data_IF_583076170184
#
_entry.id   IF_583076170184
#
_cell.length_a   1.000
_cell.length_b   1.000
_cell.length_c   1.000
_cell.angle_alpha   90.00
_cell.angle_beta   90.00
_cell.angle_gamma   90.00
#
_symmetry.space_group_name_H-M   'P 1'
#
loop_
_entity.id
_entity.type
_entity.pdbx_description
1 polymer ?
#
# COMPACT_ATOMS: atom_id res chain seq x y z
N UNK A 1 -40.06 -18.72 -23.82
CA UNK A 1 -39.19 -18.03 -23.65
C UNK A 1 -38.86 -18.37 -22.12
N UNK A 2 -40.32 -17.87 -21.33
CA UNK A 2 -40.24 -17.96 -19.89
C UNK A 2 -39.39 -19.05 -19.23
N UNK A 3 -39.96 -20.47 -19.35
CA UNK A 3 -40.05 -21.52 -19.04
C UNK A 3 -38.51 -22.14 -19.22
N UNK A 4 -37.40 -21.80 -20.38
CA UNK A 4 -36.35 -21.94 -20.79
C UNK A 4 -35.35 -21.31 -19.86
N UNK A 5 -35.89 -19.77 -19.47
CA UNK A 5 -35.35 -19.18 -18.52
C UNK A 5 -35.25 -19.59 -17.00
N UNK A 6 -36.34 -20.26 -16.68
CA UNK A 6 -36.55 -20.57 -15.59
C UNK A 6 -35.89 -21.95 -15.22
N UNK A 7 -35.97 -22.65 -16.64
CA UNK A 7 -35.28 -23.99 -16.05
C UNK A 7 -33.57 -23.75 -16.51
N UNK A 8 -32.86 -22.87 -16.54
CA UNK A 8 -31.19 -22.52 -17.19
C UNK A 8 -31.10 -21.79 -15.86
N UNK A 9 -31.84 -21.40 -15.06
CA UNK A 9 -31.29 -20.41 -13.74
C UNK A 9 -31.01 -21.64 -12.66
N UNK A 10 -31.71 -22.86 -12.96
CA UNK A 10 -31.60 -23.96 -12.33
C UNK A 10 -30.63 -25.20 -12.39
N UNK A 11 -30.42 -25.24 -14.08
CA UNK A 11 -29.81 -26.47 -14.56
C UNK A 11 -28.98 -25.92 -16.04
N UNK A 12 -28.35 -24.80 -16.25
CA UNK A 12 -27.60 -24.61 -16.87
C UNK A 12 -27.33 -25.05 -18.26
N UNK A 13 -26.65 -26.50 -17.64
CA UNK A 13 -26.24 -27.28 -18.68
C UNK A 13 -27.74 -28.05 -19.74
N UNK A 14 -28.62 -27.61 -19.21
CA UNK A 14 -29.64 -28.14 -20.20
C UNK A 14 -29.67 -27.08 -21.34
N UNK A 15 -28.99 -26.24 -21.96
CA UNK A 15 -28.79 -25.29 -22.63
C UNK A 15 -28.23 -25.78 -23.93
N UNK A 16 -27.28 -27.56 -23.48
CA UNK A 16 -26.83 -28.34 -24.80
C UNK A 16 -27.70 -28.82 -25.76
N UNK A 17 -29.00 -29.05 -24.87
CA UNK A 17 -30.26 -29.96 -25.52
C UNK A 17 -31.15 -29.22 -25.57
N UNK A 18 -31.21 -27.66 -25.84
CA UNK A 18 -31.99 -26.87 -26.16
C UNK A 18 -32.53 -26.51 -27.48
N UNK A 19 -33.22 -26.32 -28.19
CA UNK A 19 -33.58 -25.89 -29.27
C UNK A 19 -32.88 -24.68 -29.60
N UNK A 20 -32.53 -24.95 -31.52
CA UNK A 20 -31.56 -23.52 -31.68
C UNK A 20 -31.90 -22.06 -31.19
N UNK A 21 -33.30 -22.06 -31.20
CA UNK A 21 -33.76 -21.04 -30.89
C UNK A 21 -33.48 -20.48 -29.61
N UNK A 22 -33.23 -21.09 -28.42
CA UNK A 22 -32.87 -20.85 -27.48
C UNK A 22 -31.37 -20.86 -27.19
N UNK A 23 -30.72 -21.69 -27.79
CA UNK A 23 -28.92 -21.38 -28.00
C UNK A 23 -28.51 -20.35 -28.61
N UNK A 24 -29.42 -19.64 -29.55
CA UNK A 24 -29.19 -18.16 -30.07
C UNK A 24 -29.65 -17.01 -29.30
N UNK A 25 -30.48 -17.21 -28.35
CA UNK A 25 -30.85 -16.45 -27.69
C UNK A 25 -30.23 -15.70 -26.13
N UNK A 26 -29.60 -14.54 -26.68
CA UNK A 26 -28.41 -13.84 -26.10
C UNK A 26 -29.15 -13.62 -24.52
N UNK A 27 -30.29 -13.34 -24.36
CA UNK A 27 -30.72 -13.34 -22.90
C UNK A 27 -30.78 -14.83 -22.58
N UNK A 28 -31.35 -16.11 -22.70
CA UNK A 28 -31.41 -17.58 -22.31
C UNK A 28 -29.77 -17.68 -22.29
N UNK A 29 -29.05 -17.32 -23.13
CA UNK A 29 -27.44 -17.89 -22.71
C UNK A 29 -26.90 -16.87 -21.15
N UNK A 30 -27.05 -15.83 -21.66
CA UNK A 30 -26.54 -14.67 -20.61
C UNK A 30 -27.04 -15.86 -18.97
N UNK A 31 -28.44 -15.62 -19.02
CA UNK A 31 -29.13 -16.51 -17.83
C UNK A 31 -28.43 -17.37 -17.59
N UNK A 32 -27.60 -18.44 -18.23
CA UNK A 32 -27.63 -19.78 -18.08
C UNK A 32 -25.71 -19.31 -17.49
N UNK A 33 -24.71 -18.53 -18.58
CA UNK A 33 -23.60 -17.97 -18.49
C UNK A 33 -23.66 -17.19 -16.65
N UNK A 34 -24.59 -16.60 -15.99
CA UNK A 34 -24.56 -16.00 -15.07
C UNK A 34 -24.26 -17.05 -13.77
N UNK A 35 -24.56 -18.34 -13.82
CA UNK A 35 -24.74 -19.51 -13.14
C UNK A 35 -23.74 -20.21 -13.14
N UNK A 36 -23.12 -21.04 -14.17
CA UNK A 36 -22.34 -21.58 -15.28
C UNK A 36 -21.44 -20.94 -16.54
N UNK A 37 -20.24 -20.73 -15.72
CA UNK A 37 -19.66 -19.83 -17.38
C UNK A 37 -19.27 -21.08 -18.68
N UNK A 38 -19.52 -22.04 -18.01
CA UNK A 38 -19.35 -23.17 -19.83
C UNK A 38 -20.55 -23.08 -20.45
N UNK A 39 -21.64 -22.15 -19.85
CA UNK A 39 -22.57 -22.52 -21.07
C UNK A 39 -22.69 -22.06 -21.80
N UNK A 40 -21.79 -20.59 -22.36
CA UNK A 40 -21.79 -20.06 -23.24
C UNK A 40 -20.94 -21.23 -24.30
N UNK A 41 -20.17 -22.21 -24.23
CA UNK A 41 -19.69 -23.27 -24.99
C UNK A 41 -20.83 -23.69 -25.73
N UNK A 42 -22.35 -23.79 -24.87
CA UNK A 42 -23.09 -24.51 -25.62
C UNK A 42 -24.24 -23.26 -26.09
N UNK A 43 -24.03 -22.18 -26.72
CA UNK A 43 -24.60 -21.41 -27.34
C UNK A 43 -24.16 -21.03 -28.89
N UNK A 44 -24.97 -20.81 -30.06
CA UNK A 44 -25.16 -21.00 -31.32
C UNK A 44 -23.79 -20.33 -31.31
N UNK A 45 -23.18 -21.01 -32.83
CA UNK A 45 -21.54 -20.30 -33.29
C UNK A 45 -21.49 -18.57 -33.82
N UNK A 46 -22.90 -18.38 -33.85
CA UNK A 46 -23.11 -16.80 -33.96
C UNK A 46 -23.04 -15.48 -32.76
N UNK A 47 -23.63 -16.13 -31.69
CA UNK A 47 -23.08 -15.59 -30.10
C UNK A 47 -21.84 -15.57 -29.69
N UNK A 48 -21.37 -17.32 -29.82
CA UNK A 48 -19.83 -17.14 -29.48
C UNK A 48 -18.67 -16.44 -30.40
N UNK A 49 -18.90 -15.87 -31.43
CA UNK A 49 -18.42 -15.08 -32.84
C UNK A 49 -18.86 -13.59 -32.33
N UNK A 50 -19.97 -12.92 -31.63
CA UNK A 50 -20.36 -11.71 -31.21
C UNK A 50 -19.37 -11.43 -30.21
N UNK A 51 -18.55 -10.19 -30.48
CA UNK A 51 -17.94 -9.62 -29.47
C UNK A 51 -18.58 -9.13 -28.30
N UNK A 52 -19.49 -8.15 -28.78
CA UNK A 52 -20.19 -7.80 -27.72
C UNK A 52 -21.13 -8.36 -27.09
N UNK A 53 -21.74 -9.14 -27.26
CA UNK A 53 -22.45 -10.46 -26.18
C UNK A 53 -21.41 -10.99 -25.52
N UNK A 54 -19.94 -11.91 -26.00
CA UNK A 54 -19.38 -12.26 -25.08
C UNK A 54 -18.56 -11.14 -24.22
N UNK A 55 -18.54 -10.08 -24.47
CA UNK A 55 -17.78 -8.63 -23.85
C UNK A 55 -19.14 -8.87 -22.19
N UNK A 56 -20.55 -8.83 -22.73
CA UNK A 56 -21.58 -9.26 -21.34
C UNK A 56 -21.29 -10.48 -20.64
N UNK A 57 -21.04 -11.23 -21.06
CA UNK A 57 -20.74 -12.95 -20.70
C UNK A 57 -19.08 -12.81 -19.88
N UNK A 58 -18.68 -12.31 -20.64
CA UNK A 58 -16.91 -12.36 -19.29
C UNK A 58 -17.23 -11.17 -18.75
N UNK A 59 -18.22 -9.95 -18.66
CA UNK A 59 -17.81 -9.40 -17.32
C UNK A 59 -18.82 -9.79 -16.12
N UNK A 60 -19.15 -10.53 -16.36
CA UNK A 60 -20.10 -11.63 -15.65
C UNK A 60 -18.84 -12.36 -14.85
N UNK A 61 -18.85 -13.78 -15.69
CA UNK A 61 -17.62 -14.14 -14.98
C UNK A 61 -15.95 -14.42 -16.72
N UNK A 62 -14.96 -13.67 -16.19
CA UNK A 62 -14.48 -14.25 -16.57
C UNK A 62 -13.49 -15.41 -17.71
N UNK A 63 -13.96 -16.66 -17.14
CA UNK A 63 -13.49 -17.64 -16.90
C UNK A 63 -14.46 -18.23 -18.37
N UNK A 64 -15.75 -17.54 -18.79
CA UNK A 64 -16.49 -17.82 -19.65
C UNK A 64 -15.49 -17.36 -21.25
N UNK A 65 -14.56 -16.54 -21.44
CA UNK A 65 -13.48 -16.29 -22.39
C UNK A 65 -12.87 -17.92 -23.22
N UNK A 66 -12.53 -19.02 -22.24
CA UNK A 66 -12.79 -20.37 -22.61
C UNK A 66 -13.66 -20.65 -23.76
N UNK A 67 -14.76 -20.37 -24.27
CA UNK A 67 -15.79 -21.00 -24.82
C UNK A 67 -16.06 -19.86 -25.94
N UNK A 68 -15.80 -18.54 -25.78
CA UNK A 68 -15.20 -18.09 -27.34
C UNK A 68 -14.58 -18.09 -28.31
N UNK A 69 -15.34 -18.05 -29.26
CA UNK A 69 -14.33 -18.33 -30.76
C UNK A 69 -12.94 -17.87 -30.70
N UNK A 70 -12.09 -18.53 -31.81
CA UNK A 70 -10.84 -18.17 -31.65
C UNK A 70 -10.28 -16.58 -32.28
N UNK A 71 -11.28 -15.82 -33.20
CA UNK A 71 -11.42 -14.64 -33.25
C UNK A 71 -11.86 -13.65 -32.21
N UNK A 72 -12.78 -13.76 -31.33
CA UNK A 72 -13.08 -13.12 -29.71
C UNK A 72 -11.96 -13.84 -28.98
N UNK A 73 -11.37 -14.67 -29.31
CA UNK A 73 -10.48 -14.65 -28.29
C UNK A 73 -8.86 -13.87 -28.33
N UNK A 74 -8.89 -13.12 -29.77
CA UNK A 74 -7.60 -12.08 -30.58
C UNK A 74 -8.04 -10.84 -30.54
N UNK A 75 -9.72 -10.78 -29.15
CA UNK A 75 -9.93 -9.56 -29.09
C UNK A 75 -9.58 -8.41 -28.32
N UNK A 76 -8.86 -7.72 -28.14
CA UNK A 76 -8.37 -6.88 -27.13
C UNK A 76 -9.26 -6.74 -26.36
N UNK A 77 -10.18 -5.76 -26.24
CA UNK A 77 -11.50 -5.68 -25.46
C UNK A 77 -12.37 -6.23 -25.11
N UNK A 78 -12.66 -7.75 -25.36
CA UNK A 78 -13.64 -8.48 -25.03
C UNK A 78 -11.79 -9.51 -23.83
N UNK A 79 -11.05 -9.49 -24.32
CA UNK A 79 -10.17 -10.05 -23.10
C UNK A 79 -9.99 -9.38 -22.17
N UNK A 80 -9.77 -7.86 -22.55
CA UNK A 80 -9.40 -6.75 -21.30
C UNK A 80 -10.99 -7.08 -20.11
N UNK A 81 -11.98 -7.10 -20.62
CA UNK A 81 -13.07 -7.21 -19.64
C UNK A 81 -12.92 -8.59 -19.11
N UNK A 82 -12.85 -9.37 -20.00
CA UNK A 82 -12.39 -10.73 -18.95
C UNK A 82 -11.13 -10.76 -17.86
N UNK A 83 -10.13 -10.28 -18.45
CA UNK A 83 -9.08 -9.87 -17.32
C UNK A 83 -9.65 -9.43 -16.14
N UNK A 84 -10.03 -8.19 -16.46
CA UNK A 84 -10.88 -7.70 -15.43
C UNK A 84 -11.94 -8.17 -14.23
N UNK A 85 -12.40 -9.20 -14.78
CA UNK A 85 -12.94 -9.77 -13.78
C UNK A 85 -12.74 -11.15 -13.32
N UNK A 86 -11.81 -11.94 -13.79
CA UNK A 86 -10.57 -12.90 -13.50
C UNK A 86 -9.51 -12.67 -14.12
N UNK A 87 -8.35 -12.32 -13.32
CA UNK A 87 -7.39 -12.09 -14.25
C UNK A 87 -6.56 -13.11 -14.66
N UNK A 88 -7.13 -14.41 -14.52
CA UNK A 88 -6.17 -15.77 -15.02
C UNK A 88 -7.42 -16.08 -16.43
N UNK A 89 -8.34 -15.46 -16.72
CA UNK A 89 -8.85 -15.57 -17.78
C UNK A 89 -7.29 -15.30 -19.41
N UNK A 90 -6.32 -14.75 -18.62
CA UNK A 90 -5.31 -14.51 -19.96
C UNK A 90 -4.81 -15.69 -20.37
N UNK A 91 -5.37 -16.66 -19.76
CA UNK A 91 -4.81 -17.85 -20.40
C UNK A 91 -5.48 -18.28 -21.35
N UNK A 92 -6.73 -18.20 -21.87
CA UNK A 92 -7.50 -18.04 -22.80
C UNK A 92 -7.31 -17.42 -24.61
N UNK A 93 -6.96 -16.65 -24.04
CA UNK A 93 -6.55 -15.62 -25.38
C UNK A 93 -5.69 -16.03 -26.40
N UNK A 94 -5.84 -15.75 -27.35
CA UNK A 94 -5.12 -16.11 -28.52
C UNK A 94 -3.81 -15.17 -27.76
N UNK A 95 -2.64 -16.71 -28.52
CA UNK A 95 -1.10 -16.30 -28.37
C UNK A 95 -0.84 -15.11 -28.15
N UNK A 96 -0.62 -14.64 -29.53
CA UNK A 96 -0.24 -13.32 -30.26
C UNK A 96 -0.66 -12.39 -29.17
N UNK A 97 -1.90 -12.19 -28.52
CA UNK A 97 -2.08 -11.32 -27.46
C UNK A 97 -1.21 -11.35 -26.04
N UNK A 98 -0.66 -12.93 -25.86
CA UNK A 98 -0.30 -12.99 -24.72
C UNK A 98 1.03 -12.79 -24.85
N UNK A 99 1.62 -12.67 -25.86
CA UNK A 99 3.18 -12.16 -26.25
C UNK A 99 2.96 -10.62 -26.69
N UNK A 100 1.69 -10.14 -27.16
CA UNK A 100 2.33 -8.68 -27.13
C UNK A 100 2.63 -7.97 -26.09
N UNK A 101 3.73 -6.97 -25.83
CA UNK A 101 4.00 -6.51 -24.47
C UNK A 101 3.15 -5.53 -24.11
N UNK A 102 2.52 -4.91 -24.96
CA UNK A 102 2.07 -3.57 -24.80
C UNK A 102 0.76 -3.58 -24.44
N UNK A 103 0.19 -4.95 -25.40
CA UNK A 103 -1.47 -5.72 -24.14
C UNK A 103 -1.28 -6.32 -22.87
N UNK A 104 -0.13 -7.18 -23.18
CA UNK A 104 0.43 -7.32 -21.60
C UNK A 104 0.13 -5.98 -20.53
N UNK A 105 1.04 -5.61 -20.47
CA UNK A 105 1.45 -4.25 -19.72
C UNK A 105 -0.27 -3.51 -19.32
N UNK A 106 -1.17 -3.97 -20.46
CA UNK A 106 -2.35 -3.18 -20.11
C UNK A 106 -2.98 -4.15 -19.23
N UNK A 107 -3.49 -5.68 -19.32
CA UNK A 107 -4.03 -6.79 -18.65
C UNK A 107 -3.10 -6.76 -17.15
N UNK A 108 -2.11 -6.76 -17.13
CA UNK A 108 -1.75 -7.28 -15.52
C UNK A 108 -1.91 -5.63 -14.87
N UNK A 109 -2.19 -4.37 -15.47
CA UNK A 109 -2.78 -3.42 -14.74
C UNK A 109 -4.20 -3.63 -14.23
N UNK A 110 -4.70 -4.63 -15.05
CA UNK A 110 -6.29 -4.78 -14.40
C UNK A 110 -6.14 -5.67 -13.54
N UNK A 111 -5.30 -6.55 -13.41
CA UNK A 111 -5.19 -7.66 -12.29
C UNK A 111 -3.71 -8.56 -12.30
N UNK A 112 -2.99 -8.13 -12.08
CA UNK A 112 -1.46 -8.32 -11.43
C UNK A 112 -1.21 -10.41 -11.84
N UNK A 113 -2.22 -10.98 -11.29
CA UNK A 113 -2.13 -12.59 -11.59
C UNK A 113 -2.40 -12.84 -12.53
N UNK A 114 -3.01 -12.00 -13.90
CA UNK A 114 -2.03 -12.32 -15.17
C UNK A 114 -1.01 -12.74 -15.66
N UNK A 115 -0.36 -12.18 -15.03
CA UNK A 115 1.12 -11.90 -15.57
C UNK A 115 1.92 -13.89 -15.56
N UNK A 116 0.83 -14.82 -14.35
CA UNK A 116 1.40 -16.02 -14.78
C UNK A 116 0.59 -16.56 -16.29
N UNK A 117 0.36 -16.29 -16.90
CA UNK A 117 -0.24 -16.60 -18.38
C UNK A 117 0.31 -16.27 -19.34
N UNK A 118 1.11 -15.16 -19.61
CA UNK A 118 1.70 -14.15 -20.25
C UNK A 118 2.86 -14.92 -20.77
N UNK A 119 3.64 -14.16 -22.28
CA UNK A 119 4.69 -15.19 -22.33
C UNK A 119 6.14 -15.12 -21.73
N UNK A 120 6.88 -16.39 -21.86
CA UNK A 120 7.66 -16.33 -20.88
C UNK A 120 8.83 -15.32 -20.65
N UNK A 121 8.80 -14.80 -22.47
CA UNK A 121 9.50 -13.68 -22.38
C UNK A 121 9.35 -12.50 -21.89
N UNK A 122 8.14 -12.48 -21.37
CA UNK A 122 7.43 -11.35 -20.94
C UNK A 122 7.22 -11.01 -19.27
N UNK A 123 7.85 -12.02 -18.82
CA UNK A 123 8.10 -12.96 -17.19
C UNK A 123 9.67 -11.90 -16.60
N UNK A 124 10.40 -11.76 -17.49
CA UNK A 124 11.38 -11.55 -17.75
C UNK A 124 11.47 -10.00 -17.93
N UNK A 125 10.53 -9.41 -18.63
CA UNK A 125 9.91 -7.96 -18.96
C UNK A 125 9.80 -6.84 -17.61
N UNK A 126 10.63 -6.22 -17.32
CA UNK A 126 10.98 -5.63 -15.87
C UNK A 126 9.56 -4.45 -15.67
N UNK A 127 9.33 -3.77 -16.36
CA UNK A 127 8.37 -3.03 -16.65
C UNK A 127 6.65 -3.90 -16.38
N UNK A 128 6.67 -4.84 -17.50
CA UNK A 128 5.59 -5.78 -17.02
C UNK A 128 5.38 -6.48 -15.62
N UNK A 129 6.89 -6.87 -15.23
CA UNK A 129 6.61 -7.31 -13.90
C UNK A 129 6.24 -5.87 -12.84
N UNK A 130 6.78 -4.98 -12.89
CA UNK A 130 6.73 -4.42 -11.67
C UNK A 130 5.18 -3.50 -11.56
N UNK A 131 4.87 -3.45 -12.89
CA UNK A 131 3.36 -2.96 -12.90
C UNK A 131 2.21 -4.22 -12.96
N UNK A 132 2.99 -5.41 -13.04
CA UNK A 132 1.88 -6.91 -11.93
C UNK A 132 1.94 -6.45 -10.94
N UNK A 133 3.22 -6.50 -9.78
CA UNK A 133 3.44 -6.48 -8.71
C UNK A 133 2.59 -5.40 -7.93
N UNK A 134 2.43 -4.47 -8.67
CA UNK A 134 2.11 -2.56 -8.16
C UNK A 134 0.60 -2.81 -8.56
N UNK A 135 -0.12 -3.95 -9.06
CA UNK A 135 -1.53 -4.17 -9.20
C UNK A 135 -1.67 -4.99 -8.16
N UNK A 136 -0.76 -6.43 -7.81
CA UNK A 136 -1.27 -7.56 -6.73
C UNK A 136 0.20 -8.10 -6.59
N UNK A 137 0.72 -7.82 -5.08
CA UNK A 137 2.36 -8.13 -4.76
C UNK A 137 2.16 -9.70 -5.31
N UNK A 138 1.75 -10.28 -4.98
CA UNK A 138 1.48 -11.74 -5.18
C UNK A 138 2.10 -12.60 -6.14
N UNK A 139 1.62 -11.76 -7.56
CA UNK A 139 2.33 -11.84 -8.93
C UNK A 139 3.78 -12.30 -8.72
N UNK A 140 4.54 -11.57 -7.86
CA UNK A 140 5.91 -11.61 -8.14
C UNK A 140 6.23 -13.61 -8.20
N UNK A 141 5.29 -14.26 -7.30
CA UNK A 141 5.38 -15.67 -8.01
C UNK A 141 5.73 -16.13 -9.11
N UNK A 142 5.22 -15.63 -10.45
CA UNK A 142 5.15 -16.13 -11.50
C UNK A 142 5.84 -15.55 -12.77
N UNK A 143 6.76 -14.21 -11.93
CA UNK A 143 7.84 -13.68 -12.32
C UNK A 143 8.84 -14.63 -12.64
N UNK A 144 10.22 -14.19 -13.73
CA UNK A 144 11.52 -14.84 -13.65
C UNK A 144 12.02 -14.87 -12.59
N UNK A 145 13.02 -15.52 -12.47
CA UNK A 145 13.94 -15.83 -11.23
C UNK A 145 14.53 -14.62 -11.03
N UNK A 146 15.62 -13.91 -12.14
CA UNK A 146 15.89 -12.58 -12.48
C UNK A 146 15.19 -11.33 -11.49
N UNK A 147 13.85 -11.30 -11.91
CA UNK A 147 13.12 -10.48 -11.22
C UNK A 147 12.50 -10.97 -10.16
N UNK A 148 12.45 -12.08 -9.59
CA UNK A 148 12.50 -12.35 -7.85
C UNK A 148 13.55 -11.62 -6.88
N UNK A 149 14.70 -11.56 -7.91
CA UNK A 149 15.82 -11.24 -7.44
C UNK A 149 16.26 -9.74 -7.63
N UNK A 150 15.20 -9.20 -8.46
CA UNK A 150 15.50 -7.28 -8.81
C UNK A 150 15.20 -6.63 -7.42
N UNK A 151 15.58 -6.30 -6.79
CA UNK A 151 15.58 -4.99 -5.94
C UNK A 151 13.70 -3.89 -5.41
N UNK A 152 14.42 -3.66 -6.77
CA UNK A 152 12.76 -2.70 -6.96
C UNK A 152 11.47 -3.28 -7.42
N UNK A 153 11.79 -4.38 -7.95
CA UNK A 153 10.56 -5.34 -8.33
C UNK A 153 10.35 -6.26 -6.61
N UNK A 154 11.19 -6.77 -5.85
CA UNK A 154 10.71 -7.23 -4.72
C UNK A 154 10.12 -6.06 -3.74
N UNK A 155 10.88 -5.13 -3.64
CA UNK A 155 10.59 -4.04 -2.89
C UNK A 155 8.88 -3.57 -3.04
N UNK A 156 8.38 -3.41 -4.29
CA UNK A 156 6.93 -2.72 -5.08
C UNK A 156 6.31 -4.23 -3.99
N UNK A 157 6.34 -5.22 -4.58
CA UNK A 157 5.91 -6.55 -4.08
C UNK A 157 6.04 -6.25 -2.29
N UNK A 158 6.63 -6.37 -1.71
CA UNK A 158 6.61 -5.73 0.24
C UNK A 158 5.87 -4.84 -0.01
N UNK A 159 5.76 -3.66 -0.41
CA UNK A 159 4.92 -2.57 0.01
C UNK A 159 3.00 -3.46 -0.26
N UNK A 160 3.19 -4.46 -1.02
CA UNK A 160 1.78 -4.70 -1.17
C UNK A 160 1.29 -5.94 0.20
N UNK A 161 2.18 -6.82 0.42
CA UNK A 161 2.42 -7.85 1.31
C UNK A 161 3.38 -8.12 1.57
N UNK A 162 3.62 -8.95 3.09
CA UNK A 162 4.95 -9.48 3.35
C UNK A 162 5.03 -10.93 2.85
N UNK A 163 4.08 -11.62 2.65
CA UNK A 163 3.69 -13.04 1.50
C UNK A 163 4.28 -13.06 0.73
N UNK A 164 4.91 -12.60 0.01
CA UNK A 164 5.65 -12.18 -1.16
C UNK A 164 7.09 -12.96 -0.60
N UNK A 165 7.46 -12.80 0.39
CA UNK A 165 8.83 -13.14 0.46
C UNK A 165 9.17 -14.54 0.32
N UNK A 166 8.12 -15.50 0.16
CA UNK A 166 8.32 -16.97 0.15
C UNK A 166 8.69 -17.64 -1.39
N UNK A 167 8.30 -16.13 -2.54
CA UNK A 167 8.43 -16.57 -3.63
C UNK A 167 9.10 -15.24 -4.26
N UNK A 168 10.41 -15.10 -3.18
CA UNK A 168 11.53 -14.06 -3.75
C UNK A 168 12.74 -15.17 -4.36
N UNK A 169 13.74 -14.47 -5.05
CA UNK A 169 14.86 -15.75 -5.29
C UNK A 169 15.61 -15.74 -4.23
N UNK A 170 16.05 -17.14 -3.82
CA UNK A 170 17.06 -17.64 -2.29
C UNK A 170 17.79 -16.73 -2.20
N UNK A 171 18.52 -15.99 -3.32
CA UNK A 171 19.82 -14.96 -2.96
C UNK A 171 18.62 -13.38 -1.71
N UNK A 172 17.48 -13.12 -1.86
CA UNK A 172 16.70 -12.43 -1.20
C UNK A 172 16.05 -12.80 -0.06
N UNK A 173 15.91 -14.57 0.08
CA UNK A 173 15.27 -15.08 1.12
C UNK A 173 16.51 -15.10 2.06
N UNK A 174 17.64 -15.29 1.54
CA UNK A 174 19.02 -15.54 2.57
C UNK A 174 19.30 -14.00 3.44
N UNK A 175 18.87 -12.99 2.66
CA UNK A 175 19.09 -11.78 3.12
C UNK A 175 18.51 -11.05 4.39
N UNK A 176 18.57 -11.32 5.37
CA UNK A 176 17.97 -10.41 6.62
C UNK A 176 17.35 -8.87 6.50
N UNK A 177 17.96 -8.54 5.27
CA UNK A 177 17.19 -6.82 5.56
C UNK A 177 15.86 -7.16 4.62
N UNK A 178 15.59 -8.08 4.00
CA UNK A 178 14.04 -8.42 3.33
C UNK A 178 13.01 -8.83 4.24
N UNK A 179 13.57 -9.61 5.01
CA UNK A 179 12.68 -9.41 6.58
C UNK A 179 12.41 -8.96 7.16
N UNK A 180 13.17 -7.81 7.78
CA UNK A 180 13.71 -6.58 8.51
C UNK A 180 12.55 -5.39 7.77
N UNK A 181 12.75 -5.11 6.47
CA UNK A 181 11.81 -4.78 5.84
C UNK A 181 10.47 -4.81 5.83
N UNK A 182 9.99 -6.14 5.80
CA UNK A 182 8.93 -6.11 5.58
C UNK A 182 7.91 -6.22 7.28
N UNK A 183 8.37 -6.42 8.07
CA UNK A 183 8.01 -6.56 9.46
C UNK A 183 8.19 -5.13 9.44
N UNK A 184 9.42 -3.91 9.53
CA UNK A 184 9.07 -2.90 9.61
C UNK A 184 7.63 -2.11 9.12
N UNK A 185 7.59 -2.85 7.87
CA UNK A 185 6.76 -1.69 6.95
C UNK A 185 4.78 -2.97 7.16
N UNK A 186 5.38 -4.14 8.03
CA UNK A 186 3.72 -4.15 8.87
C UNK A 186 3.49 -3.17 9.73
N UNK A 187 4.12 -3.42 10.93
CA UNK A 187 4.24 -2.64 12.05
C UNK A 187 3.68 -0.91 12.50
N UNK A 188 4.84 -0.47 11.07
CA UNK A 188 3.76 0.78 10.92
C UNK A 188 2.69 0.96 10.29
N UNK A 189 1.52 -0.17 9.89
CA UNK A 189 0.31 -0.04 9.22
C UNK A 189 -0.11 -0.78 10.85
N UNK A 190 0.09 -0.93 11.37
CA UNK A 190 -0.87 -1.52 12.72
C UNK A 190 -1.25 -0.12 13.54
N UNK A 191 -2.44 -0.31 13.05
CA UNK A 191 -3.22 1.06 13.91
C UNK A 191 -3.13 1.08 15.55
N UNK A 192 -2.50 0.15 15.71
CA UNK A 192 -2.32 0.29 17.55
C UNK A 192 -1.45 1.06 17.76
N UNK A 193 -0.19 0.73 16.59
CA UNK A 193 1.57 1.56 16.82
C UNK A 193 0.92 2.93 16.50
N UNK A 194 0.38 3.18 15.14
CA UNK A 194 0.02 4.08 14.97
C UNK A 194 -0.79 5.64 15.46
N UNK A 195 -1.95 4.56 16.59
CA UNK A 195 -2.39 5.35 17.02
C UNK A 195 -1.61 5.97 18.39
N UNK A 196 -0.99 5.23 18.64
CA UNK A 196 0.57 5.78 19.66
C UNK A 196 1.29 6.98 19.42
N UNK A 197 1.55 7.57 18.30
CA UNK A 197 2.53 8.32 18.17
C UNK A 197 1.95 10.12 19.13
N UNK A 198 2.96 10.34 19.59
CA UNK A 198 3.22 11.03 20.66
C UNK A 198 2.89 12.40 19.92
N UNK A 199 2.14 13.43 19.70
CA UNK A 199 2.20 14.28 18.97
C UNK A 199 2.41 15.70 19.65
N UNK A 200 3.81 15.01 20.20
CA UNK A 200 4.84 16.01 21.15
C UNK A 200 5.20 17.18 20.09
N UNK A 201 5.56 18.16 20.56
CA UNK A 201 6.65 18.97 19.63
C UNK A 201 7.77 18.47 19.87
N UNK A 202 8.54 18.93 18.63
CA UNK A 202 9.79 18.17 18.23
C UNK A 202 10.69 19.27 18.04
N UNK A 203 11.46 20.49 18.64
CA UNK A 203 12.20 21.57 18.28
C UNK A 203 13.84 21.12 17.65
N UNK A 204 14.31 19.96 17.52
CA UNK A 204 15.63 19.29 17.13
C UNK A 204 16.46 19.96 18.51
N UNK A 205 17.62 18.64 18.66
CA UNK A 205 18.43 18.97 19.31
C UNK A 205 20.30 19.02 18.64
N UNK A 206 21.06 20.25 18.72
CA UNK A 206 21.90 20.15 17.93
C UNK A 206 23.30 20.50 19.07
N UNK A 207 23.95 19.64 19.88
CA UNK A 207 24.96 20.23 20.48
C UNK A 207 26.76 20.08 20.13
N UNK A 208 27.43 20.77 20.51
CA UNK A 208 28.55 20.57 20.63
C UNK A 208 29.75 19.90 20.91
N UNK A 209 29.33 19.11 21.81
CA UNK A 209 29.06 17.61 22.21
C UNK A 209 29.14 16.29 21.29
N UNK A 210 28.69 16.42 20.60
CA UNK A 210 28.38 15.75 19.50
C UNK A 210 29.19 15.55 17.82
N UNK A 211 28.96 14.56 17.61
CA UNK A 211 30.11 14.15 16.32
C UNK A 211 29.11 13.67 14.94
N UNK A 212 28.14 13.78 15.27
CA UNK A 212 26.70 13.39 14.47
C UNK A 212 25.32 13.87 14.69
N UNK A 213 24.48 14.42 14.02
CA UNK A 213 23.48 14.48 13.64
C UNK A 213 22.78 14.37 12.26
N UNK A 214 21.42 14.01 12.70
CA UNK A 214 20.41 13.28 11.82
C UNK A 214 19.86 14.58 11.53
N UNK A 215 19.67 15.16 10.19
CA UNK A 215 19.23 16.04 9.60
C UNK A 215 17.74 15.69 8.95
N UNK A 216 17.49 14.50 8.51
CA UNK A 216 16.15 14.18 7.58
C UNK A 216 15.68 12.61 8.37
N UNK A 217 14.72 12.86 8.37
CA UNK A 217 13.58 10.95 9.05
C UNK A 217 12.44 11.08 8.36
N UNK A 218 12.41 9.54 8.41
CA UNK A 218 11.05 9.26 8.05
C UNK A 218 10.35 9.15 9.00
N UNK A 219 8.94 10.34 8.98
CA UNK A 219 7.96 10.53 10.34
C UNK A 219 7.19 8.96 10.12
N UNK A 220 6.75 8.09 8.74
CA UNK A 220 6.34 7.34 8.73
C UNK A 220 6.94 5.58 9.50
N UNK A 221 8.01 6.10 10.21
CA UNK A 221 8.43 5.22 11.06
C UNK A 221 8.54 5.67 12.84
N UNK A 222 7.65 5.28 13.14
CA UNK A 222 7.16 5.94 14.43
C UNK A 222 7.92 5.36 15.65
N UNK A 223 8.03 3.99 15.55
CA UNK A 223 8.93 3.16 16.67
C UNK A 223 10.28 4.37 16.60
N UNK A 224 10.96 4.44 14.99
CA UNK A 224 12.40 4.74 14.81
C UNK A 224 12.06 6.31 15.45
N UNK A 225 11.23 7.18 14.98
CA UNK A 225 10.74 8.50 15.13
C UNK A 225 11.14 8.87 16.31
N UNK A 226 10.06 8.33 17.57
CA UNK A 226 10.10 7.77 18.95
C UNK A 226 11.56 7.85 19.48
N UNK A 227 12.19 6.50 19.06
CA UNK A 227 13.55 6.35 19.41
C UNK A 227 14.80 7.38 19.15
N UNK A 228 14.40 8.23 17.69
CA UNK A 228 15.03 9.63 17.46
C UNK A 228 15.43 10.88 18.57
N UNK A 229 13.93 10.93 18.64
CA UNK A 229 12.90 12.09 20.21
C UNK A 229 13.74 11.85 21.22
N UNK A 230 13.22 10.64 21.88
CA UNK A 230 14.65 10.21 23.27
C UNK A 230 15.72 10.04 23.21
N UNK A 231 16.61 9.64 22.21
CA UNK A 231 18.02 10.27 22.19
C UNK A 231 18.37 11.35 22.20
N UNK A 232 17.75 12.19 22.12
CA UNK A 232 17.50 13.98 21.60
C UNK A 232 17.40 14.25 23.23
N UNK A 233 16.50 13.76 24.01
CA UNK A 233 16.21 14.24 25.59
C UNK A 233 17.05 13.75 25.80
N UNK A 234 17.67 12.29 26.02
CA UNK A 234 19.01 12.33 26.62
C UNK A 234 19.92 13.00 26.30
N UNK A 235 20.25 13.24 25.44
CA UNK A 235 21.61 13.70 24.47
C UNK A 235 22.62 12.97 24.14
N UNK A 236 22.09 11.85 23.60
CA UNK A 236 23.34 10.98 23.35
C UNK A 236 23.13 10.90 21.53
N UNK A 237 22.00 11.85 20.96
CA UNK A 237 21.78 11.81 19.52
C UNK A 237 22.03 13.05 19.33
N UNK A 238 22.49 13.90 18.12
CA UNK A 238 21.67 15.15 17.74
C UNK A 238 20.44 14.88 16.24
N UNK A 239 19.57 15.81 16.36
CA UNK A 239 18.91 16.20 15.18
C UNK A 239 18.52 17.05 14.99
N UNK A 240 18.95 17.84 13.70
CA UNK A 240 17.95 18.83 13.57
C UNK A 240 16.54 18.56 12.59
N UNK A 241 16.20 17.64 12.84
CA UNK A 241 14.57 17.07 12.44
C UNK A 241 13.51 18.29 13.28
N UNK A 242 12.41 18.72 12.78
CA UNK A 242 11.40 19.75 13.18
C UNK A 242 9.79 19.40 13.28
N UNK A 243 9.17 18.90 14.11
CA UNK A 243 7.98 18.25 14.33
C UNK A 243 7.06 19.35 14.41
N UNK A 244 6.13 20.28 14.27
CA UNK A 244 5.04 21.02 14.53
C UNK A 244 3.28 20.68 14.42
N UNK A 245 3.07 20.01 15.69
CA UNK A 245 1.82 18.73 15.62
C UNK A 245 0.41 20.12 15.99
N UNK A 246 -0.43 19.73 15.43
CA UNK A 246 -1.61 20.61 15.69
C UNK A 246 -1.53 20.87 16.98
N UNK A 247 -1.64 20.28 18.37
CA UNK A 247 -1.58 20.55 19.28
C UNK A 247 -0.43 21.10 19.77
N UNK A 248 0.35 21.80 19.55
CA UNK A 248 1.30 22.83 19.46
C UNK A 248 1.50 24.09 20.71
N UNK A 249 1.32 24.03 21.75
CA UNK A 249 1.37 24.81 22.76
C UNK A 249 1.73 26.58 22.20
N UNK A 250 2.62 26.73 21.76
CA UNK A 250 3.07 27.81 20.95
C UNK A 250 2.23 27.85 19.26
N UNK A 251 1.40 27.35 19.08
CA UNK A 251 0.69 27.69 18.22
C UNK A 251 0.86 28.24 16.43
N UNK A 252 2.20 27.19 16.26
CA UNK A 252 3.20 26.95 15.20
C UNK A 252 2.75 26.19 14.21
N UNK A 253 1.55 25.17 14.32
CA UNK A 253 0.99 24.47 13.55
C UNK A 253 0.75 25.95 12.34
N UNK A 254 0.57 25.30 11.39
CA UNK A 254 -0.29 26.55 10.17
C UNK A 254 0.50 27.99 10.55
N UNK A 255 1.52 28.01 10.68
CA UNK A 255 2.61 29.31 10.43
C UNK A 255 3.31 29.50 9.15
N UNK A 256 3.27 30.64 9.13
CA UNK A 256 3.75 30.66 7.45
C UNK A 256 4.86 32.02 7.86
N UNK A 257 6.48 31.03 7.01
CA UNK A 257 7.31 32.27 6.78
C UNK A 257 8.09 32.29 5.49
N UNK A 258 8.49 33.87 5.40
CA UNK A 258 8.99 33.96 3.85
C UNK A 258 10.28 33.61 3.47
N UNK A 259 10.44 33.55 2.38
CA UNK A 259 12.13 33.27 2.12
C UNK A 259 12.64 35.10 2.09
N UNK A 260 12.17 35.69 1.37
CA UNK A 260 12.50 37.28 1.86
C UNK A 260 11.40 38.50 1.81
N UNK A 261 11.45 39.78 1.98
CA UNK A 261 10.66 40.86 1.92
C UNK A 261 9.52 40.83 0.12
N UNK A 262 10.59 40.35 -0.54
CA UNK A 262 9.66 40.47 -2.28
C UNK A 262 8.63 39.32 -1.85
N UNK A 263 8.86 37.72 -1.58
CA UNK A 263 8.09 37.20 -1.32
C UNK A 263 7.31 37.02 -0.32
N UNK A 264 7.36 38.09 0.84
CA UNK A 264 6.27 38.34 1.85
C UNK A 264 4.88 39.07 1.38
N UNK A 265 5.51 40.17 0.32
CA UNK A 265 4.34 41.33 -0.02
C UNK A 265 3.73 40.86 -1.41
N UNK A 266 4.27 39.49 -2.09
CA UNK A 266 3.37 38.93 -2.64
C UNK A 266 3.06 37.86 -1.76
N UNK A 267 2.67 37.37 -0.54
CA UNK A 267 2.38 36.79 -0.01
C UNK A 267 2.53 34.95 -0.53
N UNK A 268 3.97 34.75 -1.10
CA UNK A 268 4.65 33.79 -1.30
C UNK A 268 5.64 32.98 -0.01
N UNK A 269 5.05 32.10 0.54
CA UNK A 269 5.52 31.82 1.74
C UNK A 269 6.35 30.36 1.21
N UNK A 270 7.09 30.07 2.01
CA UNK A 270 8.13 28.49 1.63
C UNK A 270 7.51 27.72 1.12
N UNK A 271 5.63 27.28 1.39
CA UNK A 271 5.23 26.10 0.60
C UNK A 271 4.99 26.15 -0.51
N UNK A 272 4.88 27.77 -0.98
CA UNK A 272 5.04 27.55 -2.43
C UNK A 272 6.57 27.25 -3.44
N UNK A 273 7.40 27.23 -2.58
CA UNK A 273 8.55 26.82 -3.54
C UNK A 273 8.58 25.31 -2.89
N UNK A 274 8.11 24.81 -1.50
CA UNK A 274 8.37 23.15 -1.38
C UNK A 274 7.15 22.41 -1.77
N UNK A 275 5.89 23.11 -2.07
CA UNK A 275 4.58 22.26 -3.00
C UNK A 275 3.98 22.89 -3.83
N UNK A 276 4.64 23.94 -4.39
CA UNK A 276 3.73 24.92 -4.99
C UNK A 276 2.42 25.75 -4.95
N UNK A 277 2.00 25.54 -3.26
CA UNK A 277 0.97 26.36 -3.05
C UNK A 277 1.31 26.38 -1.56
N UNK A 278 0.66 27.24 -0.67
CA UNK A 278 0.41 27.62 0.35
C UNK A 278 -0.70 25.86 1.13
N UNK A 279 0.09 25.17 2.29
CA UNK A 279 -0.15 24.64 2.91
C UNK A 279 -0.61 24.83 4.33
N UNK A 280 -2.24 24.36 4.99
CA UNK A 280 -2.74 24.29 6.17
C UNK A 280 -1.85 24.25 7.44
N UNK A 281 -0.33 22.87 7.35
CA UNK A 281 0.30 22.91 8.24
C UNK A 281 1.15 23.73 8.61
N UNK A 282 1.30 25.03 7.30
CA UNK A 282 2.63 26.34 7.39
C UNK A 282 3.94 25.39 6.83
N UNK A 283 4.70 26.07 6.97
CA UNK A 283 6.19 26.40 6.73
C UNK A 283 7.26 26.47 7.64
N UNK A 284 6.67 27.15 9.03
CA UNK A 284 8.07 27.22 9.98
C UNK A 284 8.07 26.25 10.75
N UNK A 285 8.37 25.43 10.39
CA UNK A 285 9.02 24.08 10.47
C UNK A 285 10.30 24.03 9.56
N UNK A 286 10.61 24.25 8.65
CA UNK A 286 11.14 24.45 7.02
C UNK A 286 12.36 25.28 8.18
N UNK A 287 12.04 26.69 8.24
CA UNK A 287 12.67 27.53 9.03
C UNK A 287 13.38 26.99 10.05
N UNK A 288 12.73 27.00 10.77
CA UNK A 288 13.06 26.27 12.06
C UNK A 288 14.70 25.19 11.89
N UNK A 289 14.11 23.85 11.00
CA UNK A 289 14.73 23.13 10.50
C UNK A 289 15.69 23.47 10.37
N UNK A 290 15.93 24.61 8.91
CA UNK A 290 17.32 25.29 9.06
C UNK A 290 18.27 25.82 9.62
N UNK A 291 17.65 26.73 10.58
CA UNK A 291 18.71 26.95 11.55
C UNK A 291 19.05 25.57 12.38
N UNK A 292 18.53 24.38 12.50
CA UNK A 292 19.51 23.38 12.99
C UNK A 292 20.05 23.00 12.00
N UNK A 293 20.14 23.02 11.06
CA UNK A 293 21.36 21.99 9.86
C UNK A 293 22.21 23.54 9.87
N UNK A 294 22.32 24.41 9.76
CA UNK A 294 23.22 25.40 9.49
C UNK A 294 23.90 25.36 11.13
N UNK A 295 23.22 25.57 12.07
CA UNK A 295 23.94 24.82 13.38
C UNK A 295 25.16 23.86 13.48
N UNK A 296 24.09 22.50 12.85
CA UNK A 296 25.17 21.40 12.94
C UNK A 296 26.31 21.70 11.78
N UNK A 297 26.23 22.07 10.78
CA UNK A 297 27.36 22.47 10.15
C UNK A 297 28.42 23.28 10.35
N UNK A 298 27.71 24.53 11.77
CA UNK A 298 28.88 25.32 12.21
C UNK A 298 29.61 24.79 12.83
N UNK A 299 28.93 23.50 13.31
CA UNK A 299 29.62 22.79 14.55
C UNK A 299 30.32 21.61 13.67
N UNK A 300 30.60 21.39 12.95
CA UNK A 300 31.12 20.00 11.75
C UNK A 300 30.76 19.07 11.60
N UNK A 301 29.59 18.79 12.78
CA UNK A 301 29.01 17.88 12.96
C UNK A 301 28.82 16.73 11.45
N UNK A 302 28.98 15.62 11.45
CA UNK A 302 28.82 14.56 10.01
C UNK A 302 27.20 14.40 10.13
N UNK A 303 26.32 15.36 8.58
CA UNK A 303 24.99 15.06 8.66
C UNK A 303 24.32 13.83 8.00
N UNK A 304 23.19 13.42 8.51
CA UNK A 304 22.59 12.38 8.21
C UNK A 304 20.97 11.93 7.55
N UNK A 305 21.36 11.68 6.75
CA UNK A 305 19.23 11.83 5.75
C UNK A 305 19.01 10.32 6.04
N UNK A 306 18.58 9.86 6.75
CA UNK A 306 18.00 8.80 6.65
C UNK A 306 16.73 8.42 5.65
N UNK A 307 16.93 7.14 5.33
CA UNK A 307 16.27 6.95 4.09
C UNK A 307 15.12 5.42 4.49
N UNK A 308 13.73 4.97 3.15
CA UNK A 308 12.85 4.08 3.80
C UNK A 308 13.72 2.92 3.24
N UNK A 309 13.63 1.84 4.18
CA UNK A 309 13.84 0.13 3.54
C UNK A 309 14.16 0.22 2.66
N UNK A 310 15.17 0.14 2.48
CA UNK A 310 16.13 -0.67 0.76
C UNK A 310 15.90 0.28 -0.08
N UNK A 311 15.46 2.25 0.02
CA UNK A 311 15.92 2.75 -0.57
C UNK A 311 16.93 4.25 -0.78
N UNK A 312 17.65 3.57 -0.13
CA UNK A 312 18.77 4.75 0.10
C UNK A 312 19.01 5.59 -1.47
N UNK A 313 19.07 6.79 -1.39
CA UNK A 313 19.05 7.43 -2.72
C UNK A 313 18.30 7.57 -3.71
N UNK A 314 17.08 7.21 -3.38
CA UNK A 314 15.82 7.32 -4.16
C UNK A 314 14.93 8.60 -3.95
N UNK A 315 14.47 8.85 -4.57
CA UNK A 315 13.24 10.10 -4.39
C UNK A 315 14.15 11.35 -4.10
N UNK A 316 15.22 11.39 -4.56
CA UNK A 316 16.27 12.61 -4.72
C UNK A 316 15.33 13.55 -5.53
N UNK A 317 14.89 15.12 -5.48
CA UNK A 317 14.25 15.81 -5.87
C UNK A 317 15.22 17.48 -6.34
N UNK A 318 15.43 17.95 -7.28
CA UNK A 318 15.81 19.27 -7.15
C UNK A 318 15.07 20.44 -6.70
N UNK A 319 15.94 20.94 -6.21
CA UNK A 319 15.41 22.73 -5.51
C UNK A 319 13.87 23.07 -6.32
N UNK A 320 14.85 23.24 -7.44
CA UNK A 320 13.75 24.07 -8.60
C UNK A 320 12.59 23.19 -8.98
N UNK A 321 12.75 21.94 -8.51
CA UNK A 321 11.57 21.16 -9.20
C UNK A 321 9.97 20.70 -8.21
N UNK A 322 10.70 20.58 -7.20
CA UNK A 322 10.19 20.55 -5.87
C UNK A 322 8.13 21.41 -6.00
N UNK A 323 8.63 22.94 -6.24
CA UNK A 323 7.02 23.34 -6.24
C UNK A 323 5.73 22.73 -7.80
N UNK A 324 6.37 22.35 -8.83
CA UNK A 324 5.85 21.66 -9.76
C UNK A 324 5.65 20.29 -9.59
N UNK A 325 6.21 19.37 -8.81
CA UNK A 325 5.59 18.13 -8.15
C UNK A 325 4.17 18.21 -7.77
N UNK A 326 4.09 19.18 -6.80
CA UNK A 326 2.93 19.11 -5.69
C UNK A 326 2.20 17.92 -5.14
N UNK A 327 1.53 17.45 -5.32
CA UNK A 327 1.08 15.98 -4.88
C UNK A 327 1.96 14.60 -5.40
N UNK A 328 2.77 14.62 -6.33
CA UNK A 328 3.62 13.78 -6.67
C UNK A 328 4.88 13.72 -5.73
N UNK A 329 5.18 14.72 -5.12
CA UNK A 329 6.41 14.48 -3.68
C UNK A 329 5.83 13.31 -3.14
N UNK A 330 4.34 13.31 -2.87
CA UNK A 330 4.22 12.14 -1.87
C UNK A 330 3.95 10.53 -2.23
N UNK A 331 5.20 10.08 -3.03
CA UNK A 331 5.09 8.95 -3.92
C UNK A 331 5.78 7.92 -2.85
N UNK A 332 5.38 7.97 -1.96
CA UNK A 332 6.19 6.81 -0.97
C UNK A 332 7.72 6.19 -1.61
N UNK A 333 8.53 6.51 -2.58
CA UNK A 333 9.94 6.11 -2.52
C UNK A 333 10.95 6.83 -1.86
N UNK A 334 11.99 6.38 -1.66
CA UNK A 334 12.99 6.98 -1.09
C UNK A 334 13.07 7.72 0.45
N UNK A 335 11.85 8.93 0.43
CA UNK A 335 11.95 10.04 1.23
C UNK A 335 10.51 10.02 1.35
N UNK A 336 10.28 10.70 2.34
CA UNK A 336 8.88 11.55 2.78
C UNK A 336 8.88 12.65 1.75
N UNK A 337 7.43 13.07 2.37
CA UNK A 337 6.91 14.52 1.86
C UNK A 337 7.79 15.99 2.06
N UNK A 338 8.37 15.82 3.32
CA UNK A 338 9.25 17.07 3.72
C UNK A 338 10.62 16.89 3.49
N UNK A 339 10.82 15.67 3.78
CA UNK A 339 12.10 15.50 3.55
C UNK A 339 12.77 15.19 1.88
N UNK A 340 11.91 15.19 1.30
CA UNK A 340 12.64 15.44 -0.10
C UNK A 340 12.62 17.14 0.08
N UNK A 341 12.28 18.22 0.49
CA UNK A 341 11.94 19.33 0.71
C UNK A 341 13.97 19.35 1.28
N UNK A 342 13.72 18.87 2.38
CA UNK A 342 14.82 18.82 3.38
C UNK A 342 15.87 18.47 2.64
N UNK A 343 16.31 17.60 1.48
CA UNK A 343 17.32 17.04 0.70
C UNK A 343 17.58 17.67 -0.24
N UNK A 344 16.70 18.10 -1.12
CA UNK A 344 16.62 19.16 -2.10
C UNK A 344 17.62 20.27 -1.46
N UNK A 345 17.39 20.60 0.06
CA UNK A 345 17.78 21.88 -0.09
C UNK A 345 19.20 21.91 0.53
N UNK A 346 19.34 20.76 0.76
CA UNK A 346 21.13 20.29 1.69
C UNK A 346 21.92 20.09 0.26
N UNK A 347 20.91 20.00 -0.62
CA UNK A 347 21.58 20.05 -1.81
C UNK A 347 22.20 21.27 -2.64
N UNK A 348 21.04 22.12 -2.19
CA UNK A 348 21.15 23.64 -2.89
C UNK A 348 22.37 24.14 -2.34
N UNK A 349 22.44 24.44 -0.83
CA UNK A 349 23.56 24.49 0.18
C UNK A 349 24.56 24.48 -0.36
N UNK A 350 24.59 22.79 -1.03
CA UNK A 350 25.70 21.86 -1.07
C UNK A 350 26.57 21.64 0.34
N UNK A 351 26.07 21.13 1.09
CA UNK A 351 26.33 20.58 2.02
C UNK A 351 26.21 18.99 2.61
N UNK A 352 27.29 18.51 2.42
CA UNK A 352 27.58 16.73 2.45
C UNK A 352 27.25 16.20 3.32
N UNK A 353 26.45 15.28 3.38
CA UNK A 353 25.28 14.69 4.20
C UNK A 353 25.88 12.79 3.76
N UNK A 354 25.46 11.52 4.63
CA UNK A 354 25.94 10.58 4.65
C UNK A 354 24.14 10.16 4.97
N UNK A 355 23.92 9.33 3.54
CA UNK A 355 22.83 7.85 3.85
C UNK A 355 22.76 7.46 4.53
N UNK A 356 21.78 7.02 5.04
CA UNK A 356 21.47 5.63 6.19
C UNK A 356 20.03 4.92 5.86
N UNK A 357 20.35 3.98 5.57
CA UNK A 357 18.70 2.83 6.14
C UNK A 357 18.19 3.30 7.22
N UNK A 358 16.79 3.41 7.41
CA UNK A 358 15.82 3.64 8.60
C UNK A 358 16.13 2.27 9.79
N UNK A 359 16.71 1.09 8.87
CA UNK A 359 17.04 -0.20 9.49
C UNK A 359 18.28 -0.08 10.20
N UNK A 360 19.58 0.02 9.75
CA UNK A 360 20.94 0.46 9.90
C UNK A 360 20.49 1.08 10.76
N UNK A 361 19.72 2.66 10.93
CA UNK A 361 20.32 3.78 11.94
C UNK A 361 19.63 3.19 13.22
N UNK A 362 18.60 2.54 13.01
CA UNK A 362 18.20 1.51 14.73
C UNK A 362 19.47 1.34 15.70
N UNK A 363 20.54 1.09 15.41
CA UNK A 363 21.69 1.27 16.32
C UNK A 363 22.06 2.68 16.59
N UNK A 364 22.18 3.64 15.95
CA UNK A 364 22.29 5.23 16.54
C UNK A 364 21.02 5.45 17.59
N UNK A 365 19.55 4.60 17.19
CA UNK A 365 18.52 5.16 18.14
C UNK A 365 18.38 4.07 19.29
N UNK A 366 19.82 3.62 19.69
CA UNK A 366 19.41 2.95 20.84
C UNK A 366 18.41 1.13 20.70
N UNK A 367 17.69 1.30 19.64
CA UNK A 367 16.93 0.14 19.31
C UNK A 367 17.72 -1.15 19.09
N UNK A 368 17.47 -1.77 20.22
CA UNK A 368 18.64 -3.31 20.21
C UNK A 368 17.07 -4.31 20.36
N UNK A 369 16.89 -5.05 19.78
CA UNK A 369 15.76 -5.66 19.77
C UNK A 369 15.38 -6.76 18.94
N UNK A 370 14.80 -8.07 18.70
CA UNK A 370 13.42 -7.82 17.75
C UNK A 370 12.18 -7.40 17.72
N UNK A 371 11.99 -7.26 16.82
CA UNK A 371 10.16 -5.77 17.45
C UNK A 371 9.67 -6.19 18.05
N UNK A 372 9.58 -7.75 18.55
CA UNK A 372 8.85 -8.25 19.41
C UNK A 372 9.38 -7.43 20.80
N UNK A 373 10.60 -7.25 20.90
CA UNK A 373 11.61 -6.60 22.55
C UNK A 373 11.19 -5.43 22.58
N UNK A 374 11.21 -4.90 21.22
CA UNK A 374 11.20 -2.84 21.42
C UNK A 374 9.67 -2.43 21.93
N UNK A 375 8.90 -3.84 22.07
CA UNK A 375 7.48 -3.79 22.46
C UNK A 375 7.14 -3.41 23.83
N UNK A 376 8.13 -3.36 25.03
CA UNK A 376 8.18 -4.03 26.38
C UNK A 376 8.32 -2.48 26.98
N UNK A 377 9.28 -2.03 26.19
CA UNK A 377 9.92 -0.34 26.76
C UNK A 377 8.50 0.46 26.85
N UNK A 378 7.20 0.36 26.33
CA UNK A 378 6.47 1.18 26.41
C UNK A 378 5.09 0.50 26.95
N UNK A 379 4.63 -0.63 27.14
CA UNK A 379 3.65 -1.54 28.39
C UNK A 379 3.41 -0.82 29.63
N UNK A 380 2.57 -0.35 30.11
CA UNK A 380 2.52 0.01 31.72
C UNK A 380 2.56 -1.28 32.33
N UNK A 381 2.84 -1.37 33.36
CA UNK A 381 3.39 -2.53 34.48
C UNK A 381 1.64 -3.06 34.38
N UNK A 382 1.66 -4.65 34.48
CA UNK A 382 0.47 -5.10 34.60
C UNK A 382 -0.20 -4.61 36.17
N UNK A 383 -0.59 -3.59 36.42
CA UNK A 383 -1.07 -2.94 37.23
C UNK A 383 -1.46 -1.16 37.42
N UNK A 384 -1.28 -0.56 36.58
CA UNK A 384 -1.33 0.83 35.81
C UNK A 384 -2.67 0.84 35.26
N UNK A 385 -3.98 1.42 36.65
CA UNK A 385 -5.60 1.26 35.72
C UNK A 385 -5.34 2.32 34.62
N UNK A 386 -5.77 1.64 33.27
CA UNK A 386 -6.24 2.17 32.64
C UNK A 386 -7.76 2.51 32.42
N UNK A 387 -7.78 3.74 32.74
CA UNK A 387 -9.56 4.70 32.78
C UNK A 387 -10.07 4.20 31.09
N UNK A 388 -11.18 3.42 31.45
CA UNK A 388 -11.94 2.85 29.94
C UNK A 388 -12.70 4.77 29.53
N UNK A 389 -12.70 5.38 28.81
CA UNK A 389 -12.87 6.07 28.37
C UNK A 389 -14.30 5.44 27.83
N UNK A 390 -15.46 5.33 28.14
CA UNK A 390 -16.85 5.39 27.98
C UNK A 390 -17.28 6.35 26.39
N UNK A 391 -17.35 5.49 25.22
CA UNK A 391 -17.23 6.33 24.04
C UNK A 391 -18.67 5.56 23.02
N UNK A 392 -19.58 6.08 23.43
CA UNK A 392 -20.64 5.31 22.69
C UNK A 392 -20.45 5.13 20.95
N UNK A 393 -20.62 4.15 20.70
CA UNK A 393 -20.29 3.36 19.51
C UNK A 393 -21.06 2.23 19.88
N UNK A 394 -22.06 2.16 20.04
CA UNK A 394 -23.54 1.05 19.82
C UNK A 394 -23.40 0.45 18.37
N UNK A 395 -23.17 -0.02 17.70
CA UNK A 395 -23.23 -0.42 16.33
C UNK A 395 -22.83 -1.41 14.83
N UNK A 396 -22.59 -2.98 16.16
CA UNK A 396 -21.88 -3.77 15.29
C UNK A 396 -22.38 -5.04 15.78
N UNK A 397 -23.44 -5.67 14.70
CA UNK A 397 -24.35 -7.00 15.00
C UNK A 397 -22.91 -7.86 14.42
N UNK A 398 -23.04 -9.18 14.96
CA UNK A 398 -22.26 -10.15 14.07
C UNK A 398 -23.25 -11.42 14.05
N UNK A 399 -22.97 -12.36 12.83
CA UNK A 399 -24.06 -13.21 12.30
C UNK A 399 -23.22 -14.54 13.06
N UNK A 400 -24.28 -15.20 13.61
CA UNK A 400 -24.07 -16.36 14.22
C UNK A 400 -25.07 -17.60 13.34
N UNK A 401 -24.27 -18.16 12.70
CA UNK A 401 -25.19 -19.83 12.03
C UNK A 401 -25.58 -20.99 12.98
N UNK A 402 -26.93 -20.87 13.27
CA UNK A 402 -27.14 -21.90 14.34
C UNK A 402 -27.18 -23.20 13.47
N UNK A 403 -26.96 -24.51 14.08
CA UNK A 403 -27.54 -25.97 12.97
C UNK A 403 -28.33 -26.18 11.97
N UNK A 404 -29.48 -25.12 12.09
CA UNK A 404 -30.72 -24.97 11.35
C UNK A 404 -30.85 -23.84 10.88
N UNK A 405 -29.54 -23.43 10.13
CA UNK A 405 -29.33 -22.29 8.96
C UNK A 405 -30.75 -21.00 9.81
N UNK A 406 -30.92 -20.67 10.26
CA UNK A 406 -31.55 -19.06 10.56
C UNK A 406 -31.00 -18.06 10.62
N UNK A 407 -30.64 -16.67 10.14
CA UNK A 407 -30.05 -15.94 10.25
C UNK A 407 -30.72 -14.79 11.15
N UNK A 408 -29.78 -15.23 12.28
CA UNK A 408 -30.01 -13.94 13.96
C UNK A 408 -28.50 -13.46 13.90
N UNK A 409 -29.14 -12.23 13.67
CA UNK A 409 -27.84 -10.99 13.72
C UNK A 409 -27.98 -10.55 15.31
N UNK A 410 -26.85 -10.53 16.07
CA UNK A 410 -26.79 -10.29 17.16
C UNK A 410 -25.12 -9.28 18.10
N UNK A 411 -25.39 -8.42 19.16
CA UNK A 411 -24.30 -7.62 19.34
C UNK A 411 -23.20 -8.19 20.07
N UNK A 412 -22.15 -7.96 19.88
CA UNK A 412 -20.89 -8.60 20.51
C UNK A 412 -20.01 -7.65 20.80
N UNK A 413 -18.96 -8.05 21.86
CA UNK A 413 -17.70 -7.67 22.03
C UNK A 413 -16.70 -8.66 21.96
N UNK A 414 -15.39 -7.87 21.17
CA UNK A 414 -14.20 -8.82 20.96
C UNK A 414 -12.97 -8.39 21.23
N UNK A 415 -12.23 -9.27 21.96
CA UNK A 415 -10.87 -8.44 22.62
C UNK A 415 -10.06 -9.07 21.79
N UNK A 416 -9.07 -8.93 21.29
CA UNK A 416 -7.81 -9.39 20.53
C UNK A 416 -6.53 -9.59 21.92
N UNK A 417 -6.06 -10.89 21.87
CA UNK A 417 -5.23 -10.65 22.74
C UNK A 417 -3.93 -11.56 22.14
N UNK A 418 -2.91 -10.88 21.70
CA UNK A 418 -1.55 -11.47 21.22
C UNK A 418 -1.86 -12.74 19.90
N UNK A 419 -1.98 -13.33 19.90
CA UNK A 419 -2.27 -14.78 18.64
C UNK A 419 -3.65 -15.08 18.60
N UNK A 420 -4.76 -14.92 19.39
CA UNK A 420 -6.25 -15.35 19.11
C UNK A 420 -7.05 -13.81 19.59
N UNK A 421 -8.16 -14.15 18.65
CA UNK A 421 -9.41 -13.06 19.01
C UNK A 421 -10.19 -14.22 20.01
N UNK A 422 -11.08 -13.34 21.29
CA UNK A 422 -12.02 -13.77 21.92
C UNK A 422 -13.10 -12.83 21.58
N UNK A 423 -14.37 -13.90 21.54
CA UNK A 423 -15.37 -13.01 21.49
C UNK A 423 -16.77 -13.19 22.48
N UNK A 424 -17.29 -12.57 23.08
CA UNK A 424 -18.29 -12.75 24.02
C UNK A 424 -19.39 -11.82 23.81
N UNK A 425 -20.78 -12.89 23.31
CA UNK A 425 -22.00 -12.40 23.08
C UNK A 425 -22.70 -11.94 24.51
N UNK A 426 -23.51 -10.97 24.72
CA UNK A 426 -24.04 -10.08 25.95
C UNK A 426 -25.16 -11.29 26.24
N UNK A 427 -25.31 -12.22 27.62
CA UNK A 427 -25.81 -12.83 27.95
C UNK A 427 -27.24 -12.38 28.45
N UNK A 428 -27.97 -11.84 28.04
CA UNK A 428 -29.04 -11.19 28.40
C UNK A 428 -30.40 -11.06 27.50
N UNK A 429 -30.97 -11.67 26.81
CA UNK A 429 -32.10 -12.23 25.98
C UNK A 429 -32.03 -13.67 25.55
N UNK A 430 -31.37 -14.77 26.37
CA UNK A 430 -31.86 -16.07 26.40
C UNK A 430 -33.06 -15.88 27.13
N UNK A 431 -34.29 -15.78 26.63
CA UNK A 431 -35.37 -16.17 27.04
C UNK A 431 -35.49 -17.55 26.73
N UNK A 432 -35.15 -18.58 27.73
CA UNK A 432 -35.82 -20.12 27.76
C UNK A 432 -36.84 -19.84 27.08
N UNK A 433 -37.39 -20.82 25.65
CA UNK A 433 -38.45 -21.49 25.72
C UNK A 433 -37.78 -22.88 26.07
N UNK A 434 -38.86 -23.47 26.99
CA UNK A 434 -39.15 -25.06 27.04
C UNK A 434 -39.60 -25.75 25.90
#
# INVERSE_FOLDING_TARGET
>A
SEEWLRRLRRKPQDLADAPEDVQGCQEAVLVAVREQPDALGFAAPALRDDPDFVAQCVQVHGSALKYASEVVRANRVVVCAAVKSWPRALQFAAEALRADRGFVLEAVRLGGMALADVAEGLRRDRDVVLAAVKADGLALEFAHEDMRADRAVVLAAIKKTALVLRHTAASVQADPIWQRTAAVRAENKDPAVTSGRVDEVFEGFVSKEATQCIVSFPGDFIIQWDGLVRCCKDKSLCSACVFLPKGDPQQRFGAHSFPDDTARQQNKCYCHLLYGEAKDWGCRWFVDWMKNVERAVELKLDLYVVFFPCEMGEGVVEWGNLASQGERLWNKIGLGGSQKAEVAWLNLMRYPFKSIDVLDANSMLGLTGTSAEVLDLGRPAPGDAVRILEGDHAGKTGKLLDDEGSDQRMPYRVQICGTGAKVWFKESQVRKRH
#
